data_IF_199360251719
#
_entry.id   IF_199360251719
#
_cell.length_a   1.000
_cell.length_b   1.000
_cell.length_c   1.000
_cell.angle_alpha   90.00
_cell.angle_beta   90.00
_cell.angle_gamma   90.00
#
_symmetry.space_group_name_H-M   'P 1'
#
loop_
_entity.id
_entity.type
_entity.pdbx_description
1 polymer ?
#
# COMPACT_ATOMS: atom_id res chain seq x y z
N UNK A 1 27.00 -24.14 23.09
CA UNK A 1 25.93 -23.81 22.39
C UNK A 1 25.56 -22.67 22.33
N UNK A 2 25.88 -21.84 22.39
CA UNK A 2 26.05 -20.28 22.34
C UNK A 2 25.69 -19.94 20.50
N UNK A 3 26.94 -20.33 20.38
CA UNK A 3 27.09 -20.11 18.92
C UNK A 3 25.87 -20.61 17.62
N UNK A 4 25.35 -21.54 18.11
CA UNK A 4 24.50 -22.73 17.24
C UNK A 4 22.78 -21.36 17.31
N UNK A 5 22.78 -20.94 18.68
CA UNK A 5 21.52 -20.10 18.58
C UNK A 5 21.87 -18.84 18.24
N UNK A 6 23.30 -18.23 17.77
CA UNK A 6 23.05 -17.37 17.70
C UNK A 6 23.08 -17.35 15.52
N UNK A 7 23.20 -18.55 15.10
CA UNK A 7 23.13 -18.73 13.59
C UNK A 7 21.51 -19.57 13.75
N UNK A 8 20.35 -19.83 13.93
CA UNK A 8 19.64 -19.69 13.99
C UNK A 8 18.79 -18.09 14.42
N UNK A 9 19.16 -17.60 15.01
CA UNK A 9 18.25 -16.33 15.16
C UNK A 9 18.87 -15.49 13.80
N UNK A 10 20.07 -15.67 13.38
CA UNK A 10 20.99 -14.74 12.32
C UNK A 10 19.51 -15.37 11.08
N UNK A 11 19.91 -16.54 10.80
CA UNK A 11 18.88 -17.26 9.44
C UNK A 11 17.27 -16.73 9.55
N UNK A 12 16.57 -16.66 10.66
CA UNK A 12 15.02 -16.68 11.09
C UNK A 12 15.25 -14.90 10.93
N UNK A 13 16.43 -13.88 10.96
CA UNK A 13 16.25 -12.72 10.61
C UNK A 13 16.09 -12.18 9.22
N UNK A 14 17.59 -12.79 8.56
CA UNK A 14 17.55 -13.25 6.84
C UNK A 14 16.57 -13.71 6.22
N UNK A 15 15.62 -14.74 6.71
CA UNK A 15 14.04 -15.24 5.93
C UNK A 15 13.20 -14.38 6.20
N UNK A 16 13.14 -13.55 7.07
CA UNK A 16 12.35 -12.71 7.80
C UNK A 16 12.11 -10.96 6.85
N UNK A 17 13.98 -10.95 6.74
CA UNK A 17 14.05 -9.55 5.38
C UNK A 17 14.60 -9.73 4.06
N UNK A 18 13.88 -11.07 3.64
CA UNK A 18 13.84 -11.49 2.31
C UNK A 18 12.34 -11.74 1.74
N UNK A 19 11.49 -11.69 2.98
CA UNK A 19 10.40 -12.31 2.84
C UNK A 19 9.35 -11.14 2.98
N UNK A 20 9.73 -9.92 3.60
CA UNK A 20 9.09 -9.06 3.96
C UNK A 20 8.78 -8.16 2.42
N UNK A 21 9.84 -7.92 1.72
CA UNK A 21 9.28 -6.82 0.45
C UNK A 21 8.74 -7.89 -0.57
N UNK A 22 8.31 -9.32 -0.75
CA UNK A 22 7.75 -9.78 -1.45
C UNK A 22 5.93 -9.76 -1.15
N UNK A 23 5.82 -8.99 0.06
CA UNK A 23 4.34 -7.91 0.25
C UNK A 23 4.15 -7.03 0.04
N UNK A 24 5.36 -6.50 0.04
CA UNK A 24 5.02 -4.46 -1.00
C UNK A 24 5.07 -5.36 -2.70
N UNK A 25 5.45 -6.39 -3.61
CA UNK A 25 5.36 -6.28 -4.68
C UNK A 25 3.34 -6.27 -4.89
N UNK A 26 3.26 -5.17 -6.09
CA UNK A 26 1.59 -5.06 -6.13
C UNK A 26 1.27 -5.60 -7.24
N UNK A 27 1.27 -7.51 -6.63
CA UNK A 27 0.53 -8.30 -7.39
C UNK A 27 -1.03 -8.47 -7.21
N UNK A 28 -1.77 -7.72 -6.37
CA UNK A 28 -2.79 -7.64 -5.17
C UNK A 28 -3.27 -5.95 -5.47
N UNK A 29 -4.36 -5.85 -5.53
CA UNK A 29 -4.83 -4.19 -5.22
C UNK A 29 -4.32 -3.84 -3.69
N UNK A 30 -4.66 -4.80 -2.95
CA UNK A 30 -4.14 -4.34 -1.15
C UNK A 30 -2.52 -4.07 -1.39
N UNK A 31 -1.56 -5.01 -1.58
CA UNK A 31 -0.40 -4.82 -1.97
C UNK A 31 -0.13 -3.48 -2.86
N UNK A 32 -0.59 -3.14 -3.66
CA UNK A 32 -0.32 -1.82 -4.60
C UNK A 32 -0.76 -0.64 -3.72
N UNK A 33 -2.03 -0.90 -3.12
CA UNK A 33 -2.15 0.25 -1.97
C UNK A 33 -0.84 1.15 -1.05
N UNK A 34 -0.48 -0.49 -0.36
CA UNK A 34 0.48 -0.80 0.71
C UNK A 34 1.86 -0.30 0.02
N UNK A 35 2.36 -0.57 -1.19
CA UNK A 35 3.39 0.23 -1.80
C UNK A 35 3.03 0.96 -1.91
N UNK A 36 2.41 1.98 -2.33
CA UNK A 36 1.97 3.68 -2.67
C UNK A 36 2.39 4.49 -1.72
N UNK A 37 1.41 4.06 -0.29
CA UNK A 37 2.16 4.62 1.38
C UNK A 37 3.59 4.28 1.38
N UNK A 38 3.77 3.87 1.40
CA UNK A 38 5.39 3.17 1.20
C UNK A 38 6.31 4.41 0.31
N UNK A 39 5.85 4.59 -0.95
CA UNK A 39 6.61 5.47 -2.00
C UNK A 39 6.23 6.56 -1.48
N UNK A 40 5.06 7.22 -1.06
CA UNK A 40 4.90 8.51 0.17
C UNK A 40 5.93 8.58 1.09
N UNK A 41 6.81 7.99 1.58
CA UNK A 41 7.46 7.66 2.42
C UNK A 41 6.66 7.51 3.76
N UNK A 42 5.65 6.73 4.12
CA UNK A 42 5.60 6.38 4.95
C UNK A 42 5.50 4.78 5.13
N UNK A 43 6.30 4.43 6.04
CA UNK A 43 6.66 2.88 6.12
C UNK A 43 5.82 2.28 6.98
N UNK A 44 5.29 2.43 7.95
CA UNK A 44 4.86 2.00 9.15
C UNK A 44 3.34 2.14 8.90
N UNK A 45 2.98 3.43 8.29
CA UNK A 45 1.10 3.27 7.94
C UNK A 45 1.34 2.30 6.99
N UNK A 46 2.63 2.16 6.02
CA UNK A 46 2.05 1.08 4.93
C UNK A 46 1.98 -0.46 5.13
N UNK A 47 2.63 -0.65 6.23
CA UNK A 47 2.76 -2.23 7.05
C UNK A 47 1.16 -2.31 7.38
N UNK A 48 0.73 -1.20 8.35
CA UNK A 48 -0.37 -1.19 9.18
C UNK A 48 -1.61 -1.01 8.53
N UNK A 49 -1.52 -0.58 6.99
CA UNK A 49 -3.07 -0.18 6.20
C UNK A 49 -3.87 -1.31 6.10
N UNK A 50 -5.02 -2.17 6.68
CA UNK A 50 -5.47 -2.96 5.81
C UNK A 50 -6.73 -2.06 4.81
N UNK A 51 -6.36 -2.33 3.32
CA UNK A 51 -6.63 -1.22 2.83
C UNK A 51 -8.14 -2.32 2.37
N UNK A 52 -9.40 -1.41 2.21
CA UNK A 52 -10.36 -2.14 2.15
C UNK A 52 -11.30 -1.03 1.06
N UNK A 53 -11.56 -2.42 -0.03
CA UNK A 53 -12.58 -1.85 -1.50
C UNK A 53 -13.36 -1.03 -0.55
N UNK A 54 -13.61 0.88 -1.49
CA UNK A 54 -15.01 1.49 -1.30
C UNK A 54 -15.75 1.10 -2.06
N UNK A 55 -17.00 1.92 -2.03
CA UNK A 55 -18.27 1.62 -2.49
C UNK A 55 -18.12 1.93 -3.67
N UNK A 56 -19.10 1.62 -4.93
CA UNK A 56 -18.50 2.16 -6.24
C UNK A 56 -18.81 3.73 -6.48
N UNK A 57 -19.59 4.66 -5.45
CA UNK A 57 -20.36 6.10 -5.18
C UNK A 57 -19.09 6.70 -4.72
N UNK A 58 -18.06 6.01 -4.18
CA UNK A 58 -17.18 6.96 -3.66
C UNK A 58 -15.97 7.06 -4.81
N UNK A 59 -16.22 6.65 -5.84
CA UNK A 59 -15.42 7.22 -7.17
C UNK A 59 -15.98 8.48 -7.75
N UNK A 60 -16.63 9.05 -7.49
CA UNK A 60 -17.24 10.49 -8.23
C UNK A 60 -16.82 11.36 -7.31
N UNK A 61 -16.81 11.06 -5.99
CA UNK A 61 -16.35 12.32 -4.97
C UNK A 61 -15.21 12.35 -5.25
N UNK A 62 -14.29 11.90 -6.06
CA UNK A 62 -12.65 11.49 -5.26
C UNK A 62 -11.72 11.78 -7.01
N UNK A 63 -10.62 12.55 -6.85
CA UNK A 63 -10.01 12.89 -8.18
C UNK A 63 -9.30 11.94 -9.04
N UNK A 64 -9.50 12.08 -10.39
CA UNK A 64 -8.64 11.23 -11.56
C UNK A 64 -9.77 10.48 -11.87
N UNK A 65 -9.95 9.35 -12.99
CA UNK A 65 -10.61 8.71 -13.44
C UNK A 65 -11.83 8.07 -13.27
N UNK A 66 -12.50 8.00 -13.47
CA UNK A 66 -14.08 7.12 -12.72
C UNK A 66 -14.07 5.40 -12.86
N UNK A 67 -12.73 4.84 -13.79
CA UNK A 67 -13.24 3.58 -13.89
C UNK A 67 -11.88 2.84 -13.10
N UNK A 68 -11.55 3.83 -12.11
CA UNK A 68 -10.24 3.49 -11.08
C UNK A 68 -11.33 2.46 -9.56
N UNK A 69 -10.71 1.58 -9.57
CA UNK A 69 -11.24 1.08 -8.14
C UNK A 69 -10.45 1.72 -6.61
N UNK A 70 -11.66 2.68 -5.98
CA UNK A 70 -11.14 3.56 -4.55
C UNK A 70 -10.89 1.99 -3.77
N UNK A 71 -10.17 2.19 -3.07
CA UNK A 71 -9.34 1.32 -1.51
C UNK A 71 -9.44 2.78 -0.63
N UNK A 72 -9.98 2.78 0.50
CA UNK A 72 -9.48 3.17 1.69
C UNK A 72 -8.92 2.48 2.94
N UNK A 73 -8.01 3.14 3.59
CA UNK A 73 -7.26 2.69 4.31
C UNK A 73 -7.66 3.38 6.00
N UNK A 74 -7.51 2.62 6.69
CA UNK A 74 -7.58 3.30 8.43
C UNK A 74 -6.91 4.49 8.51
N UNK A 75 -5.63 4.75 8.06
CA UNK A 75 -4.49 5.58 8.84
C UNK A 75 -4.69 7.05 7.27
N UNK A 76 -4.92 7.88 8.06
CA UNK A 76 -4.41 8.67 7.13
C UNK A 76 -2.98 9.11 6.88
N UNK A 77 -2.56 9.49 5.64
CA UNK A 77 -1.51 9.43 5.04
C UNK A 77 -0.93 10.46 4.49
N UNK A 78 -0.30 11.85 4.64
CA UNK A 78 0.51 12.55 3.58
C UNK A 78 1.11 12.28 2.36
N UNK A 79 0.31 12.81 1.03
CA UNK A 79 0.65 11.97 -0.18
C UNK A 79 0.63 13.46 -1.63
N UNK A 80 1.01 13.04 -2.89
CA UNK A 80 1.54 13.66 -3.32
C UNK A 80 1.98 15.01 -3.66
N UNK A 81 2.73 16.31 -4.06
CA UNK A 81 3.69 17.01 -4.49
C UNK A 81 2.87 18.06 -2.96
N UNK A 82 1.70 18.48 -2.86
CA UNK A 82 1.25 19.24 -2.04
C UNK A 82 1.45 18.42 -0.47
N UNK A 83 1.44 17.26 -0.26
CA UNK A 83 1.98 16.52 0.80
C UNK A 83 0.35 16.43 1.57
N UNK A 84 -0.76 16.51 0.62
CA UNK A 84 -2.09 16.49 1.17
C UNK A 84 -2.54 15.26 2.05
N UNK A 85 -3.47 15.04 2.84
CA UNK A 85 -3.08 14.03 3.83
C UNK A 85 -4.63 13.34 3.12
N UNK A 86 -4.67 12.01 2.90
CA UNK A 86 -5.61 11.16 2.12
C UNK A 86 -5.51 10.10 2.87
N UNK A 87 -6.50 9.45 3.05
CA UNK A 87 -7.09 7.52 3.38
C UNK A 87 -7.57 7.26 2.36
N UNK A 88 -7.86 7.73 0.99
CA UNK A 88 -8.40 6.14 -0.11
C UNK A 88 -7.46 6.79 -1.41
N UNK A 89 -7.43 5.81 -1.60
CA UNK A 89 -5.94 5.26 -3.04
C UNK A 89 -7.10 4.76 -4.17
N UNK A 90 -6.71 5.15 -5.25
CA UNK A 90 -7.55 4.43 -6.49
C UNK A 90 -6.30 3.66 -6.89
N UNK A 91 -6.83 2.33 -7.52
CA UNK A 91 -6.22 0.95 -8.16
C UNK A 91 -6.56 1.23 -9.36
N UNK A 92 -5.46 0.93 -9.96
CA UNK A 92 -5.66 0.71 -11.47
C UNK A 92 -4.96 -0.69 -11.91
N UNK A 93 -5.42 -1.38 -12.82
CA UNK A 93 -4.57 -2.60 -13.03
C UNK A 93 -4.03 -2.38 -14.72
N UNK A 94 -2.90 -2.50 -14.32
CA UNK A 94 -1.77 -2.29 -15.65
C UNK A 94 -1.46 -3.53 -16.23
N UNK A 95 -1.66 -4.94 -16.09
CA UNK A 95 -1.48 -5.67 -16.65
C UNK A 95 -2.34 -7.40 -15.95
N UNK A 96 -1.79 -8.59 -16.12
CA UNK A 96 -2.65 -9.29 -15.46
C UNK A 96 -2.46 -9.81 -14.03
N UNK A 97 -1.57 -9.39 -14.08
CA UNK A 97 -1.25 -9.93 -12.13
C UNK A 97 -0.51 -8.62 -11.89
N UNK A 98 -0.99 -7.27 -12.33
CA UNK A 98 -0.24 -5.79 -11.97
C UNK A 98 -0.97 -5.18 -11.53
N UNK A 99 -0.94 -4.06 -11.02
CA UNK A 99 -1.64 -3.55 -10.01
C UNK A 99 -0.95 -1.92 -9.55
N UNK A 100 -1.46 -0.83 -10.16
CA UNK A 100 -0.73 0.45 -9.34
C UNK A 100 -1.88 1.02 -8.59
N UNK A 101 -1.44 2.04 -7.34
CA UNK A 101 -2.09 2.58 -6.88
C UNK A 101 -1.87 3.85 -6.63
N UNK A 102 -2.75 5.06 -6.97
CA UNK A 102 -2.39 6.47 -6.76
C UNK A 102 -2.92 7.13 -5.64
N UNK A 103 -2.64 8.13 -4.59
CA UNK A 103 -3.24 9.27 -3.93
C UNK A 103 -4.74 9.88 -4.55
N UNK A 104 -5.69 9.27 -3.84
CA UNK A 104 -7.32 10.56 -4.66
C UNK A 104 -7.38 11.31 -3.46
N UNK A 105 -7.92 12.25 -3.94
CA UNK A 105 -8.05 13.33 -3.00
C UNK A 105 -9.95 13.81 -3.57
N UNK A 106 -10.50 14.26 -2.14
CA UNK A 106 -11.69 14.62 -2.60
C UNK A 106 -11.76 15.91 -3.78
N UNK A 107 -12.82 15.75 -4.67
CA UNK A 107 -13.15 17.05 -5.53
C UNK A 107 -14.53 17.58 -4.93
N UNK A 108 -14.17 18.79 -3.85
CA UNK A 108 -15.08 19.41 -3.44
C UNK A 108 -16.22 20.14 -4.71
#
# INVERSE_FOLDING_TARGET
MKKRWLKIGMSVITIWLVSTPIFLIPYTPQNAVRSSILENGHPIASMFSFPKRSDKDTSIVYSGKRNLTCYGVKMMFSAGIGRTDTNILRVKKMGTLSYKAYPAYPIG
#
